data_IF_163654524990
#
_entry.id   IF_163654524990
#
_cell.length_a   1.000
_cell.length_b   1.000
_cell.length_c   1.000
_cell.angle_alpha   90.00
_cell.angle_beta   90.00
_cell.angle_gamma   90.00
#
_symmetry.space_group_name_H-M   'P 1'
#
loop_
_entity.id
_entity.type
_entity.pdbx_description
1 polymer ?
#
# COMPACT_ATOMS: atom_id res chain seq x y z
N UNK A 1 7.24 9.69 -35.72
CA UNK A 1 7.87 8.09 -35.00
C UNK A 1 9.04 8.71 -34.75
N UNK A 2 9.33 8.65 -33.08
CA UNK A 2 10.37 9.21 -32.89
C UNK A 2 11.84 7.84 -32.82
N UNK A 3 12.38 8.06 -33.76
CA UNK A 3 13.48 7.11 -34.09
C UNK A 3 14.81 7.77 -32.89
N UNK A 4 15.06 7.02 -32.13
CA UNK A 4 16.15 7.74 -31.25
C UNK A 4 17.09 6.95 -31.74
N UNK A 5 17.73 7.70 -32.27
CA UNK A 5 19.43 7.05 -32.97
C UNK A 5 20.74 6.99 -32.68
N UNK A 6 20.66 7.42 -30.58
CA UNK A 6 21.81 7.36 -30.03
C UNK A 6 21.51 5.74 -28.96
N UNK A 7 22.33 4.67 -29.60
CA UNK A 7 22.17 3.75 -28.58
C UNK A 7 23.62 4.57 -27.50
N UNK A 8 22.91 5.36 -26.74
CA UNK A 8 24.38 5.69 -25.12
C UNK A 8 24.74 4.22 -24.58
N UNK A 9 25.16 3.16 -24.91
CA UNK A 9 25.60 1.67 -24.30
C UNK A 9 26.59 2.35 -23.65
N UNK A 10 27.60 3.18 -23.51
CA UNK A 10 28.52 3.27 -22.36
C UNK A 10 28.75 4.33 -21.61
N UNK A 11 27.23 4.99 -21.19
CA UNK A 11 26.77 5.50 -19.76
C UNK A 11 25.97 5.09 -19.31
N UNK A 12 24.96 3.82 -20.02
CA UNK A 12 23.56 4.06 -19.60
C UNK A 12 23.46 2.67 -18.40
N UNK A 13 24.41 2.42 -17.38
CA UNK A 13 24.33 1.46 -16.46
C UNK A 13 24.03 2.28 -15.49
N UNK A 14 22.94 2.63 -15.08
CA UNK A 14 22.42 2.91 -13.70
C UNK A 14 23.03 2.71 -12.59
N UNK A 15 24.06 3.22 -12.34
CA UNK A 15 24.94 2.67 -10.80
C UNK A 15 23.88 1.56 -10.08
N UNK A 16 23.81 0.75 -10.23
CA UNK A 16 22.86 -0.57 -9.50
C UNK A 16 23.52 -0.57 -7.91
N UNK A 17 24.89 0.09 -7.55
CA UNK A 17 24.89 0.47 -6.16
C UNK A 17 24.42 1.06 -5.36
N UNK A 18 23.68 2.63 -6.23
CA UNK A 18 23.24 3.74 -6.04
C UNK A 18 21.45 2.95 -5.60
N UNK A 19 20.75 2.49 -6.61
CA UNK A 19 20.03 2.00 -5.97
C UNK A 19 19.52 0.98 -5.12
N UNK A 20 20.84 0.29 -4.69
CA UNK A 20 20.69 -0.62 -3.51
C UNK A 20 20.82 0.58 -1.80
N UNK A 21 21.82 1.36 -2.24
CA UNK A 21 22.04 2.49 -1.06
C UNK A 21 20.54 3.24 -0.84
N UNK A 22 20.24 3.60 -1.58
CA UNK A 22 18.86 4.20 -1.82
C UNK A 22 17.56 3.33 -0.96
N UNK A 23 17.78 2.26 -1.38
CA UNK A 23 16.93 1.55 -0.83
C UNK A 23 16.90 0.93 0.49
N UNK A 24 18.36 0.71 0.74
CA UNK A 24 18.83 0.10 2.34
C UNK A 24 18.64 1.24 3.11
N UNK A 25 19.03 2.72 2.78
CA UNK A 25 18.86 4.03 3.24
C UNK A 25 17.05 4.25 3.97
N UNK A 26 16.23 3.96 2.66
CA UNK A 26 14.82 4.23 2.61
C UNK A 26 13.94 3.01 4.07
N UNK A 27 14.45 1.77 3.92
CA UNK A 27 14.25 1.02 4.90
C UNK A 27 14.61 0.96 6.20
N UNK A 28 15.55 1.72 6.54
CA UNK A 28 16.78 1.99 7.55
C UNK A 28 16.14 2.96 8.32
N UNK A 29 15.37 3.92 7.46
CA UNK A 29 14.98 5.07 7.78
C UNK A 29 13.44 4.91 8.14
N UNK A 30 12.87 4.53 7.69
CA UNK A 30 11.58 3.39 8.25
C UNK A 30 11.45 2.89 9.48
N UNK A 31 12.65 2.00 9.59
CA UNK A 31 12.85 1.40 10.60
C UNK A 31 13.26 2.55 12.27
N UNK A 32 14.31 3.26 12.05
CA UNK A 32 14.46 4.29 13.13
C UNK A 32 13.30 5.37 12.96
N UNK A 33 12.37 5.89 12.52
CA UNK A 33 10.98 6.73 12.89
C UNK A 33 10.28 5.72 13.73
N UNK A 34 9.79 4.41 13.22
CA UNK A 34 9.57 3.36 13.90
C UNK A 34 10.21 3.48 15.41
N UNK A 35 10.98 3.29 15.62
CA UNK A 35 11.97 2.84 16.89
C UNK A 35 11.85 4.42 17.43
N UNK A 36 11.57 5.60 17.03
CA UNK A 36 11.50 6.69 17.74
C UNK A 36 9.83 6.66 17.81
N UNK A 37 8.53 6.69 17.26
CA UNK A 37 7.47 7.29 17.05
C UNK A 37 6.54 5.97 18.25
N UNK A 38 7.12 4.80 18.21
CA UNK A 38 6.52 3.55 18.73
C UNK A 38 6.92 3.15 19.73
N UNK A 39 5.53 3.47 20.70
CA UNK A 39 5.60 3.00 22.04
C UNK A 39 5.88 1.37 22.56
N UNK A 40 6.35 1.30 23.66
CA UNK A 40 6.58 -0.33 24.11
C UNK A 40 5.78 -1.33 24.13
N UNK A 41 5.89 -2.13 23.28
CA UNK A 41 5.27 -3.59 22.79
C UNK A 41 3.96 -2.74 21.57
N UNK A 42 4.11 -1.75 21.40
CA UNK A 42 3.38 -1.46 19.92
C UNK A 42 3.35 -2.43 18.77
N UNK A 43 2.42 -2.36 17.88
CA UNK A 43 1.96 -3.27 17.08
C UNK A 43 2.01 -2.11 15.59
N UNK A 44 2.79 -2.80 15.25
CA UNK A 44 2.42 -2.26 13.17
C UNK A 44 1.39 -3.27 12.63
N UNK A 45 0.11 -2.69 12.16
CA UNK A 45 -0.66 -3.55 11.92
C UNK A 45 -0.37 -3.24 9.96
N UNK A 46 0.24 -2.24 9.43
CA UNK A 46 0.48 -2.41 8.67
C UNK A 46 1.71 -1.46 7.94
N UNK A 47 2.56 -1.67 6.73
CA UNK A 47 3.71 -1.19 6.45
C UNK A 47 3.96 -1.60 4.68
N UNK A 48 4.07 -0.38 3.93
CA UNK A 48 4.47 -0.32 2.60
C UNK A 48 5.51 0.65 2.36
N UNK A 49 6.60 -0.02 1.85
CA UNK A 49 7.51 1.35 1.65
C UNK A 49 8.06 2.76 2.37
N UNK A 50 7.19 3.28 2.80
CA UNK A 50 7.29 5.04 3.17
C UNK A 50 6.08 4.95 4.23
N UNK A 51 5.00 4.42 4.40
CA UNK A 51 3.98 4.09 4.72
C UNK A 51 3.79 3.35 6.06
N UNK A 52 3.04 3.30 6.88
CA UNK A 52 2.68 2.74 8.48
C UNK A 52 1.33 3.18 8.93
N UNK A 53 0.80 1.82 9.02
CA UNK A 53 -0.91 1.53 9.97
C UNK A 53 -0.14 1.21 11.55
N UNK A 54 -0.56 1.96 11.94
CA UNK A 54 -0.17 1.66 13.85
C UNK A 54 -1.39 2.40 14.90
N UNK A 55 -2.20 1.73 15.17
CA UNK A 55 -2.96 2.44 16.63
C UNK A 55 -2.37 3.83 17.13
N UNK A 56 -3.21 3.93 17.68
CA UNK A 56 -3.20 5.68 17.39
C UNK A 56 -2.14 5.80 19.09
N UNK A 57 -2.99 5.01 20.34
CA UNK A 57 -2.49 4.74 21.35
C UNK A 57 -1.21 4.48 21.45
N UNK A 58 -0.88 3.53 20.40
CA UNK A 58 0.74 2.93 20.35
C UNK A 58 1.76 4.09 19.55
N UNK A 59 1.47 4.96 18.85
CA UNK A 59 2.16 6.01 18.31
C UNK A 59 2.05 7.21 19.13
N UNK A 60 3.38 7.74 18.85
CA UNK A 60 3.62 9.17 19.45
C UNK A 60 3.73 10.21 18.58
N UNK A 61 2.30 10.53 18.25
CA UNK A 61 2.05 11.75 17.81
C UNK A 61 2.53 12.94 18.00
N UNK A 62 3.11 13.39 18.48
CA UNK A 62 3.64 14.38 18.92
C UNK A 62 5.11 14.49 18.75
N UNK A 63 5.69 13.45 18.53
CA UNK A 63 6.97 13.50 18.42
C UNK A 63 7.42 14.07 16.69
N UNK A 64 8.78 14.71 17.12
CA UNK A 64 9.23 15.26 15.73
C UNK A 64 9.32 14.79 14.70
N UNK A 65 9.07 13.55 14.09
CA UNK A 65 8.93 12.73 13.49
C UNK A 65 7.86 12.49 12.39
N UNK A 66 6.69 13.28 13.15
CA UNK A 66 5.77 13.64 12.19
C UNK A 66 5.65 15.06 11.62
N UNK A 67 4.97 15.50 10.60
CA UNK A 67 5.43 16.55 10.03
C UNK A 67 5.34 16.70 8.39
N UNK A 68 4.80 17.90 7.79
CA UNK A 68 4.73 18.31 6.38
C UNK A 68 6.42 18.31 5.91
N UNK A 69 7.33 18.38 6.45
CA UNK A 69 8.79 18.37 6.06
C UNK A 69 9.28 17.07 5.62
N UNK A 70 10.56 17.36 4.25
CA UNK A 70 11.17 16.23 3.91
C UNK A 70 12.10 14.98 5.08
N UNK A 71 11.51 13.97 4.68
CA UNK A 71 11.88 12.85 5.26
C UNK A 71 11.06 12.36 6.88
N UNK A 72 10.12 13.41 7.31
CA UNK A 72 9.41 13.08 8.12
C UNK A 72 8.03 12.44 7.79
N UNK A 73 7.02 11.72 8.74
CA UNK A 73 6.04 10.86 8.28
C UNK A 73 4.63 12.07 8.45
N UNK A 74 4.07 11.53 7.35
CA UNK A 74 2.49 12.84 7.17
C UNK A 74 1.35 12.14 7.90
N UNK A 75 1.11 12.56 8.82
CA UNK A 75 -0.58 11.67 9.18
C UNK A 75 -1.46 12.07 8.11
N UNK A 76 -1.72 11.07 7.26
CA UNK A 76 -2.62 11.10 5.81
C UNK A 76 -4.09 10.87 6.34
N UNK A 77 -4.13 9.79 6.76
CA UNK A 77 -5.67 9.18 7.82
C UNK A 77 -5.70 8.83 9.55
N UNK A 78 -6.88 9.05 9.40
CA UNK A 78 -7.20 8.29 11.25
C UNK A 78 -8.32 7.28 10.74
N UNK A 79 -8.30 5.97 10.40
CA UNK A 79 -9.33 5.49 10.26
C UNK A 79 -9.83 5.02 11.53
N UNK A 80 -11.28 4.85 11.23
CA UNK A 80 -12.36 4.55 12.20
C UNK A 80 -12.26 2.79 12.30
N UNK A 81 -11.93 2.25 11.20
CA UNK A 81 -12.25 0.74 10.89
C UNK A 81 -10.75 0.21 10.21
N UNK A 82 -10.14 -0.11 9.87
CA UNK A 82 -9.12 -1.12 8.84
C UNK A 82 -8.74 -2.34 9.38
N UNK A 83 -8.89 -2.94 7.67
CA UNK A 83 -8.86 -4.04 7.72
C UNK A 83 -7.62 -4.33 6.78
N UNK A 84 -6.64 -5.23 6.76
CA UNK A 84 -5.65 -5.38 6.29
C UNK A 84 -5.51 -7.11 6.12
N UNK A 85 -5.82 -7.46 4.81
CA UNK A 85 -5.78 -8.78 4.34
C UNK A 85 -4.46 -9.50 3.67
N UNK A 86 -3.82 -8.28 3.35
CA UNK A 86 -2.16 -9.16 2.86
C UNK A 86 -1.45 -7.72 2.65
N UNK A 87 -0.05 -8.35 2.03
CA UNK A 87 1.14 -7.33 1.06
C UNK A 87 0.07 -6.79 -0.12
N UNK A 88 0.21 -5.11 0.31
CA UNK A 88 -0.96 -4.27 -0.75
C UNK A 88 -1.90 -4.27 -1.14
N UNK A 89 -2.88 -5.18 0.79
CA UNK A 89 -4.15 -4.89 0.36
C UNK A 89 -5.11 -5.38 2.14
N UNK A 90 -5.22 -3.96 1.60
CA UNK A 90 -5.93 -3.20 2.74
C UNK A 90 -7.38 -2.53 2.61
N UNK A 91 -8.54 -2.50 3.55
CA UNK A 91 -9.29 -1.69 3.29
C UNK A 91 -9.69 -0.89 4.71
N UNK A 92 -9.76 0.77 4.31
CA UNK A 92 -10.21 1.37 5.59
C UNK A 92 -11.18 2.27 5.45
N UNK A 93 -12.16 2.28 6.45
CA UNK A 93 -12.93 3.36 7.18
C UNK A 93 -12.54 4.73 7.54
N UNK A 94 -13.02 6.14 6.97
CA UNK A 94 -12.10 7.20 7.55
C UNK A 94 -13.79 8.26 7.76
N UNK A 95 -13.87 9.28 8.34
CA UNK A 95 -14.79 9.98 8.35
C UNK A 95 -14.05 11.37 7.58
N UNK A 96 -14.76 12.16 6.66
CA UNK A 96 -14.54 13.64 6.49
C UNK A 96 -15.89 14.14 6.17
N UNK A 97 -16.08 15.66 6.84
CA UNK A 97 -17.21 16.33 6.70
C UNK A 97 -19.07 15.19 6.75
N UNK A 98 -18.70 14.83 8.03
CA UNK A 98 -19.77 13.95 8.57
C UNK A 98 -20.17 12.37 7.03
N UNK A 99 -19.52 12.66 6.35
CA UNK A 99 -19.25 11.24 5.93
C UNK A 99 -18.65 10.33 5.80
N UNK A 100 -18.87 8.91 6.04
CA UNK A 100 -18.12 7.87 5.75
C UNK A 100 -17.47 7.88 4.25
N UNK A 101 -16.04 7.71 4.03
CA UNK A 101 -15.26 7.30 3.29
C UNK A 101 -14.59 6.25 3.37
N UNK A 102 -14.15 5.90 2.22
CA UNK A 102 -13.03 4.26 2.38
C UNK A 102 -11.78 4.56 1.46
N UNK A 103 -10.48 4.27 2.21
CA UNK A 103 -9.41 4.11 1.40
C UNK A 103 -9.23 2.45 0.93
N UNK A 104 -9.54 2.35 -0.21
CA UNK A 104 -8.99 1.07 -0.85
C UNK A 104 -7.78 0.73 -1.85
N UNK A 105 -7.16 -0.50 -0.92
CA UNK A 105 -5.72 -0.84 -1.86
C UNK A 105 -5.97 -2.30 -2.13
N UNK A 106 -6.19 -2.92 -3.05
CA UNK A 106 -6.28 -4.15 -3.78
C UNK A 106 -5.19 -4.72 -4.72
N UNK A 107 -4.00 -4.42 -4.11
CA UNK A 107 -3.06 -4.95 -6.01
C UNK A 107 -3.21 -6.43 -6.01
N UNK A 108 -3.36 -5.80 -7.80
CA UNK A 108 -3.92 -7.04 -8.86
C UNK A 108 -5.30 -7.23 -8.80
N UNK A 109 -6.19 -6.38 -8.12
CA UNK A 109 -7.71 -6.28 -8.38
C UNK A 109 -8.40 -4.76 -8.86
N UNK A 110 -8.70 -4.81 -9.92
CA UNK A 110 -8.89 -3.68 -10.66
C UNK A 110 -10.16 -2.96 -9.32
N UNK A 111 -10.09 -2.01 -9.02
CA UNK A 111 -10.73 -0.94 -7.83
C UNK A 111 -12.79 -1.20 -8.23
N UNK A 112 -13.03 -1.24 -9.05
CA UNK A 112 -14.50 -1.44 -9.82
C UNK A 112 -15.20 -2.73 -8.64
N UNK A 113 -14.21 -4.03 -8.17
CA UNK A 113 -14.73 -5.13 -7.80
C UNK A 113 -14.36 -5.11 -6.15
N UNK A 114 -14.06 -3.69 -5.81
CA UNK A 114 -14.00 -3.86 -4.25
C UNK A 114 -14.95 -2.64 -3.95
N UNK A 115 -16.02 -3.45 -3.63
CA UNK A 115 -17.31 -3.01 -2.79
C UNK A 115 -16.65 -2.34 -1.08
N UNK A 116 -18.04 -2.19 -0.52
CA UNK A 116 -17.98 -1.53 0.68
C UNK A 116 -18.58 -3.00 0.83
N UNK A 117 -19.07 -3.85 0.73
CA UNK A 117 -19.81 -5.02 1.27
C UNK A 117 -18.96 -5.68 1.54
N UNK A 118 -17.70 -6.11 0.43
CA UNK A 118 -16.44 -6.95 1.10
C UNK A 118 -15.95 -6.30 2.13
N UNK A 119 -16.02 -5.41 2.35
CA UNK A 119 -15.51 -5.00 3.80
C UNK A 119 -16.03 -5.29 5.18
N UNK A 120 -17.56 -5.47 4.42
CA UNK A 120 -18.53 -6.33 5.98
C UNK A 120 -18.51 -7.70 6.29
N UNK A 121 -18.09 -8.05 4.74
CA UNK A 121 -17.45 -9.54 4.65
C UNK A 121 -16.50 -10.01 5.72
N UNK A 122 -15.40 -9.41 5.44
CA UNK A 122 -14.24 -9.80 5.65
C UNK A 122 -14.45 -9.34 7.54
N UNK A 123 -14.97 -8.27 7.70
CA UNK A 123 -15.15 -8.21 9.36
C UNK A 123 -15.59 -9.60 9.75
N UNK A 124 -17.07 -9.98 9.14
CA UNK A 124 -17.74 -10.94 9.71
C UNK A 124 -17.10 -12.43 9.45
N UNK A 125 -16.91 -12.66 8.19
CA UNK A 125 -16.93 -14.32 7.86
C UNK A 125 -15.03 -14.58 7.58
N UNK A 126 -14.35 -13.16 7.77
CA UNK A 126 -13.56 -13.83 7.64
C UNK A 126 -12.05 -14.19 6.45
N UNK A 127 -13.52 -14.20 5.51
CA UNK A 127 -12.92 -15.18 4.00
C UNK A 127 -14.15 -14.27 3.26
N UNK A 128 -13.51 -13.73 1.80
CA UNK A 128 -14.01 -13.45 0.72
C UNK A 128 -13.19 -13.80 -0.58
N UNK A 129 -14.09 -13.87 -1.98
CA UNK A 129 -13.68 -14.29 -2.81
C UNK A 129 -13.90 -12.86 -3.85
N UNK A 130 -13.04 -12.34 -4.57
CA UNK A 130 -13.12 -11.84 -5.23
C UNK A 130 -13.12 -11.68 -7.21
N UNK A 131 -14.02 -11.97 -7.64
CA UNK A 131 -13.72 -12.64 -9.06
C UNK A 131 -13.57 -10.95 -10.40
N UNK A 132 -13.06 -11.32 -10.80
CA UNK A 132 -12.69 -9.67 -11.83
C UNK A 132 -12.64 -10.81 -13.43
N UNK A 133 -13.01 -9.50 -13.90
CA UNK A 133 -12.51 -9.74 -15.56
C UNK A 133 -11.00 -9.37 -16.14
N UNK A 134 -10.36 -10.45 -16.74
CA UNK A 134 -9.11 -10.10 -17.09
C UNK A 134 -8.22 -9.88 -18.70
N UNK A 135 -7.84 -9.49 -19.54
CA UNK A 135 -7.33 -9.27 -20.26
C UNK A 135 -6.29 -10.12 -20.87
N UNK A 136 -5.76 -11.25 -21.92
CA UNK A 136 -4.35 -11.20 -22.27
C UNK A 136 -4.09 -11.33 -23.49
N UNK A 137 -3.05 -10.72 -23.86
CA UNK A 137 -2.66 -10.32 -25.00
C UNK A 137 -2.14 -11.77 -25.45
N UNK A 138 -2.54 -12.53 -26.33
CA UNK A 138 -1.80 -13.55 -27.34
C UNK A 138 -1.79 -13.26 -28.72
N UNK A 139 -0.33 -13.27 -29.33
CA UNK A 139 -0.71 -13.00 -30.65
C UNK A 139 -1.42 -12.93 -32.09
N UNK A 140 -1.75 -11.84 -31.89
CA UNK A 140 -2.62 -10.64 -32.24
C UNK A 140 -4.19 -11.02 -31.85
N UNK A 141 -4.64 -11.48 -30.83
CA UNK A 141 -5.81 -11.67 -29.78
C UNK A 141 -6.24 -10.84 -28.65
N UNK A 142 -7.30 -10.25 -28.41
CA UNK A 142 -7.30 -10.67 -27.04
C UNK A 142 -8.57 -11.27 -26.22
N UNK A 143 -7.83 -11.96 -25.34
CA UNK A 143 -8.67 -13.20 -24.42
C UNK A 143 -9.27 -12.67 -23.48
N UNK A 144 -10.61 -12.58 -22.82
CA UNK A 144 -10.60 -12.26 -21.84
C UNK A 144 -10.76 -13.53 -20.86
N UNK A 145 -10.83 -12.94 -19.52
CA UNK A 145 -10.59 -14.59 -18.40
C UNK A 145 -11.30 -13.78 -17.37
N UNK A 146 -12.03 -14.95 -16.08
CA UNK A 146 -12.48 -14.87 -15.11
C UNK A 146 -11.04 -14.83 -14.43
N UNK A 147 -10.38 -14.36 -13.84
CA UNK A 147 -9.21 -14.40 -12.41
C UNK A 147 -9.78 -14.33 -10.77
N UNK A 148 -10.07 -15.49 -10.35
CA UNK A 148 -10.26 -15.32 -8.58
C UNK A 148 -9.46 -14.69 -7.68
N UNK A 149 -9.55 -14.59 -6.91
CA UNK A 149 -8.69 -13.77 -5.68
C UNK A 149 -9.43 -13.91 -4.35
N UNK A 150 -8.64 -15.12 -3.92
CA UNK A 150 -9.23 -15.09 -2.45
C UNK A 150 -8.60 -14.20 -1.16
N UNK A 151 -9.25 -13.68 -0.45
CA UNK A 151 -8.93 -12.66 0.66
C UNK A 151 -9.50 -13.20 1.86
N UNK A 152 -8.19 -13.22 2.77
CA UNK A 152 -8.73 -13.79 4.29
C UNK A 152 -8.01 -12.67 5.08
N UNK A 153 -8.95 -12.24 5.87
CA UNK A 153 -8.45 -11.48 7.02
C UNK A 153 -7.68 -12.36 8.08
N UNK A 154 -6.43 -11.97 8.70
CA UNK A 154 -5.68 -11.79 9.51
C UNK A 154 -5.75 -11.39 10.93
#
# INVERSE_FOLDING_TARGET
>A
MLINDKTDKDQGGKPIQNGVFTLSYARLHMKKLWQKGAKPNARCLYSDTDSLCVYEKDFDLNSEIIGDEMGKLELEHKFVQLVCTGKKQYMGSYIVDDEIRYKKRFKGVPLQYITPDLYTHLLEDKKAVVEFLKFRREWGSVRGYIEQKNLKMT
#
